data_IF_489777464626
#
_entry.id   IF_489777464626
#
_cell.length_a   1.000
_cell.length_b   1.000
_cell.length_c   1.000
_cell.angle_alpha   90.00
_cell.angle_beta   90.00
_cell.angle_gamma   90.00
#
_symmetry.space_group_name_H-M   'P 1'
#
loop_
_entity.id
_entity.type
_entity.pdbx_description
1 polymer ?
#
# COMPACT_ATOMS: atom_id res chain seq x y z
N UNK A 1 -18.49 6.55 -34.59
CA UNK A 1 -18.72 6.55 -33.34
C UNK A 1 -18.71 7.08 -32.12
N UNK A 2 -19.58 7.72 -31.58
CA UNK A 2 -18.87 9.46 -30.92
C UNK A 2 -18.81 7.88 -29.00
N UNK A 3 -17.69 8.14 -28.58
CA UNK A 3 -17.42 7.44 -27.37
C UNK A 3 -17.86 8.68 -26.41
N UNK A 4 -19.07 8.75 -25.59
CA UNK A 4 -19.52 9.39 -24.65
C UNK A 4 -18.74 9.11 -23.52
N UNK A 5 -17.98 10.54 -23.00
CA UNK A 5 -17.18 10.02 -22.38
C UNK A 5 -17.88 10.25 -21.10
N UNK A 6 -17.43 8.61 -20.13
CA UNK A 6 -18.42 8.56 -19.06
C UNK A 6 -18.14 9.65 -17.83
N UNK A 7 -19.13 10.14 -17.64
CA UNK A 7 -18.84 11.68 -16.17
C UNK A 7 -18.47 10.79 -14.71
N UNK A 8 -17.27 10.43 -14.46
CA UNK A 8 -16.85 10.11 -13.39
C UNK A 8 -17.42 11.33 -12.08
N UNK A 9 -17.44 12.91 -12.24
CA UNK A 9 -18.11 13.45 -10.92
C UNK A 9 -19.23 13.13 -10.94
N UNK A 10 -20.64 13.20 -11.79
CA UNK A 10 -21.76 12.77 -11.64
C UNK A 10 -21.93 11.42 -11.35
N UNK A 11 -21.04 10.55 -11.24
CA UNK A 11 -20.97 8.69 -10.85
C UNK A 11 -20.64 9.13 -9.40
N UNK A 12 -19.81 9.42 -9.11
CA UNK A 12 -19.71 9.70 -7.85
C UNK A 12 -20.65 10.45 -6.34
N UNK A 13 -21.36 11.54 -7.33
CA UNK A 13 -21.85 12.94 -6.42
C UNK A 13 -22.98 12.15 -6.49
N UNK A 14 -23.46 11.19 -6.99
CA UNK A 14 -24.98 10.13 -6.65
C UNK A 14 -24.65 9.04 -6.17
N UNK A 15 -23.27 8.00 -6.26
CA UNK A 15 -22.98 6.65 -5.44
C UNK A 15 -23.03 7.01 -4.38
N UNK A 16 -24.18 5.89 -3.55
CA UNK A 16 -23.88 5.63 -1.69
C UNK A 16 -22.48 5.16 -1.67
N UNK A 17 -21.93 5.21 -0.51
CA UNK A 17 -20.30 5.03 -0.63
C UNK A 17 -20.49 3.49 -0.53
N UNK A 18 -21.45 2.41 0.25
CA UNK A 18 -21.25 1.30 0.33
C UNK A 18 -21.48 0.49 -1.58
N UNK A 19 -22.59 1.07 -2.18
CA UNK A 19 -22.48 0.74 -3.57
C UNK A 19 -21.03 0.81 -4.66
N UNK A 20 -20.06 2.33 -4.32
CA UNK A 20 -18.87 2.61 -4.77
C UNK A 20 -17.65 1.26 -4.04
N UNK A 21 -18.27 1.01 -2.82
CA UNK A 21 -17.32 0.12 -1.80
C UNK A 21 -17.65 -1.11 -2.36
N UNK A 22 -18.83 -1.90 -2.68
CA UNK A 22 -19.21 -3.03 -3.09
C UNK A 22 -18.84 -3.12 -4.55
N UNK A 23 -18.90 -2.55 -5.71
CA UNK A 23 -18.73 -2.35 -7.03
C UNK A 23 -17.21 -2.30 -7.54
N UNK A 24 -16.57 -1.55 -6.43
CA UNK A 24 -15.43 -0.83 -6.21
C UNK A 24 -14.47 -1.95 -6.88
N UNK A 25 -13.86 -2.72 -7.81
CA UNK A 25 -12.69 -3.56 -8.04
C UNK A 25 -11.64 -3.16 -6.92
N UNK A 26 -11.50 -2.01 -6.50
CA UNK A 26 -10.20 -1.81 -5.59
C UNK A 26 -10.72 -2.33 -3.85
N UNK A 27 -11.85 -2.59 -3.62
CA UNK A 27 -12.56 -2.40 -2.16
C UNK A 27 -13.07 -3.52 -1.95
N UNK A 28 -13.70 -4.26 -2.50
CA UNK A 28 -14.43 -5.67 -2.58
C UNK A 28 -13.68 -6.56 -2.42
N UNK A 29 -13.59 -6.94 -0.56
CA UNK A 29 -12.39 -8.00 -0.27
C UNK A 29 -11.20 -7.38 0.07
N UNK A 30 -10.49 -6.04 -0.62
CA UNK A 30 -9.57 -6.09 -0.37
C UNK A 30 -9.16 -5.36 0.89
N UNK A 31 -8.19 -5.28 1.53
CA UNK A 31 -7.27 -4.75 2.95
C UNK A 31 -7.79 -3.13 2.26
N UNK A 32 -8.24 -2.30 3.44
CA UNK A 32 -7.36 -0.92 3.64
C UNK A 32 -6.13 -0.30 2.87
N UNK A 33 -6.14 0.53 1.98
CA UNK A 33 -4.98 1.11 1.57
C UNK A 33 -3.76 1.27 3.02
N UNK A 34 -2.20 1.53 2.25
CA UNK A 34 -1.16 1.66 3.12
C UNK A 34 -1.72 3.29 3.93
N UNK A 35 -1.33 3.42 5.01
CA UNK A 35 -2.24 5.10 5.79
C UNK A 35 -0.74 5.03 6.71
N UNK A 36 -0.12 6.76 6.51
CA UNK A 36 0.52 7.45 7.23
C UNK A 36 -0.10 8.38 8.38
N UNK A 37 -0.26 8.24 9.57
CA UNK A 37 -0.71 9.01 10.73
C UNK A 37 0.19 10.28 11.18
N UNK A 38 0.29 10.80 10.68
CA UNK A 38 1.48 12.01 10.68
C UNK A 38 1.72 12.26 12.42
N UNK A 39 0.05 12.74 12.83
CA UNK A 39 0.05 13.25 14.15
C UNK A 39 0.46 12.31 15.43
N UNK A 40 0.33 10.97 14.73
CA UNK A 40 0.67 9.76 15.66
C UNK A 40 1.40 8.84 15.48
N UNK A 41 2.29 9.31 14.73
CA UNK A 41 3.46 8.72 14.26
C UNK A 41 3.53 7.62 14.47
N UNK A 42 2.17 7.11 13.14
CA UNK A 42 1.66 5.76 13.02
C UNK A 42 1.97 5.19 11.54
N UNK A 43 2.18 4.36 11.18
CA UNK A 43 2.01 4.25 9.64
C UNK A 43 1.45 2.31 9.64
N UNK A 44 0.63 2.57 8.92
CA UNK A 44 -0.68 1.02 8.45
C UNK A 44 0.18 0.70 7.59
N UNK A 45 0.95 -0.89 7.28
CA UNK A 45 1.19 -1.35 6.06
C UNK A 45 0.46 -2.80 5.36
N UNK A 46 -0.17 -2.07 4.34
CA UNK A 46 -1.48 -3.16 3.61
C UNK A 46 -0.93 -4.73 3.32
N UNK A 47 0.07 -4.36 3.07
CA UNK A 47 0.82 -5.46 2.24
C UNK A 47 0.96 -6.81 3.45
N UNK A 48 1.66 -6.37 4.89
CA UNK A 48 1.46 -7.10 6.15
C UNK A 48 -0.06 -7.13 7.14
N UNK A 49 -0.47 -6.24 6.80
CA UNK A 49 -1.67 -5.72 7.77
C UNK A 49 -1.28 -5.26 9.37
N UNK A 50 -0.43 -4.58 9.31
CA UNK A 50 0.17 -4.11 10.57
C UNK A 50 0.67 -2.91 10.62
N UNK A 51 0.19 -2.17 11.93
CA UNK A 51 0.63 -1.06 11.76
C UNK A 51 1.99 -0.89 13.03
N UNK A 52 2.65 -0.19 12.05
CA UNK A 52 4.15 0.39 12.91
C UNK A 52 4.00 1.77 13.35
N UNK A 53 5.01 2.18 14.20
CA UNK A 53 5.22 3.62 15.30
C UNK A 53 6.51 4.22 14.11
N UNK A 54 6.47 5.06 13.72
CA UNK A 54 7.07 5.62 12.93
C UNK A 54 8.64 6.10 12.88
N UNK A 55 8.46 6.43 14.78
CA UNK A 55 9.70 6.47 15.68
C UNK A 55 10.62 5.36 15.87
N UNK A 56 10.08 3.90 15.82
CA UNK A 56 10.84 3.11 16.14
C UNK A 56 11.38 2.12 14.85
N UNK A 57 12.23 2.96 14.28
CA UNK A 57 13.11 2.63 12.79
C UNK A 57 13.91 0.79 13.15
N UNK A 58 13.68 0.55 14.15
CA UNK A 58 13.92 -1.05 13.82
C UNK A 58 13.13 -1.53 13.96
N UNK A 59 12.03 -1.66 14.13
CA UNK A 59 11.09 -2.40 14.17
C UNK A 59 10.43 -2.35 12.35
N UNK A 60 10.48 -1.17 11.78
CA UNK A 60 10.34 -0.68 10.22
C UNK A 60 11.47 -1.42 9.49
N UNK A 61 12.44 -1.33 9.65
CA UNK A 61 13.55 -2.33 9.47
C UNK A 61 13.43 -3.65 9.40
N UNK A 62 13.06 -4.06 10.38
CA UNK A 62 12.54 -5.77 10.76
C UNK A 62 11.75 -6.50 9.87
N UNK A 63 10.57 -5.43 9.49
CA UNK A 63 9.59 -5.79 8.61
C UNK A 63 9.51 -5.60 6.97
N UNK A 64 10.85 -4.88 6.71
CA UNK A 64 11.04 -5.16 5.24
C UNK A 64 11.32 -6.35 5.12
N UNK A 65 12.02 -7.40 5.00
CA UNK A 65 11.78 -8.40 4.94
C UNK A 65 10.77 -9.66 4.73
N UNK A 66 9.74 -9.33 5.11
CA UNK A 66 8.68 -9.79 5.28
C UNK A 66 7.26 -9.44 4.10
N UNK A 67 7.53 -7.68 3.72
CA UNK A 67 7.15 -7.15 2.65
C UNK A 67 8.03 -7.10 1.26
N UNK A 68 9.32 -8.00 1.31
CA UNK A 68 9.90 -8.23 0.25
C UNK A 68 9.12 -9.66 -0.25
N UNK A 69 9.13 -10.53 0.63
CA UNK A 69 8.04 -11.86 0.56
C UNK A 69 7.20 -12.05 0.37
N UNK A 70 6.17 -11.01 0.86
CA UNK A 70 4.87 -10.81 0.27
C UNK A 70 5.07 -10.41 -1.53
N UNK A 71 5.85 -9.47 -1.73
CA UNK A 71 6.11 -8.89 -3.49
C UNK A 71 6.51 -9.64 -4.30
N UNK A 72 7.61 -10.84 -4.13
CA UNK A 72 7.43 -12.24 -4.23
C UNK A 72 6.45 -12.95 -4.49
N UNK A 73 6.51 -13.29 -3.52
CA UNK A 73 4.94 -14.17 -3.78
C UNK A 73 3.42 -13.80 -4.31
N UNK A 74 3.55 -12.84 -4.43
CA UNK A 74 2.51 -11.50 -5.16
C UNK A 74 2.65 -11.81 -6.48
N UNK A 75 4.15 -11.85 -6.92
CA UNK A 75 4.66 -11.35 -8.22
C UNK A 75 4.60 -13.01 -8.60
N UNK A 76 4.73 -14.00 -8.07
CA UNK A 76 4.58 -15.83 -8.46
C UNK A 76 3.46 -16.14 -8.99
N UNK A 77 2.26 -15.51 -7.85
CA UNK A 77 0.69 -16.25 -8.05
C UNK A 77 0.22 -15.04 -9.33
N UNK A 78 0.89 -14.16 -9.63
CA UNK A 78 0.34 -13.03 -10.83
C UNK A 78 -0.89 -12.08 -10.01
N UNK A 79 -0.87 -11.85 -8.38
CA UNK A 79 -1.26 -11.08 -8.03
C UNK A 79 -0.74 -10.08 -8.20
N UNK A 80 -0.95 -8.73 -9.09
CA UNK A 80 -0.26 -7.34 -9.46
C UNK A 80 -0.74 -6.16 -8.36
N UNK A 81 -2.05 -6.69 -7.71
CA UNK A 81 -2.68 -5.30 -7.02
C UNK A 81 -1.48 -5.49 -5.81
N UNK A 82 -1.89 -6.85 -4.97
CA UNK A 82 -1.27 -6.99 -3.80
C UNK A 82 0.56 -6.86 -4.55
N UNK A 83 1.49 -6.88 -5.41
CA UNK A 83 2.52 -6.82 -5.44
C UNK A 83 3.05 -4.93 -5.29
N UNK A 84 1.77 -4.74 -6.14
CA UNK A 84 1.96 -2.80 -6.09
C UNK A 84 1.86 -2.64 -4.75
N UNK A 85 0.76 -2.96 -3.36
CA UNK A 85 0.96 -2.52 -2.48
C UNK A 85 1.80 -3.04 -1.76
N UNK A 86 2.73 -4.21 -1.95
CA UNK A 86 4.33 -4.58 -1.15
C UNK A 86 5.04 -3.54 -1.57
N UNK A 87 4.82 -3.40 -2.70
CA UNK A 87 5.89 -2.18 -3.35
C UNK A 87 5.75 -0.69 -2.70
N UNK A 88 4.74 -0.33 -2.63
CA UNK A 88 4.43 0.85 -1.76
C UNK A 88 4.99 1.02 -0.50
N UNK A 89 4.51 -0.28 0.06
CA UNK A 89 4.75 -0.34 1.88
C UNK A 89 6.12 -0.29 1.86
N UNK A 90 6.74 -1.11 1.00
CA UNK A 90 8.37 -1.05 0.87
C UNK A 90 8.89 0.11 0.64
N UNK A 91 8.42 1.42 -0.39
CA UNK A 91 9.15 2.76 -0.42
C UNK A 91 9.00 3.35 0.42
N UNK A 92 7.48 3.46 1.09
CA UNK A 92 6.85 4.03 2.46
C UNK A 92 7.95 3.86 3.41
N UNK A 93 8.49 2.90 4.12
CA UNK A 93 9.42 2.42 5.19
C UNK A 93 10.79 2.59 4.67
N UNK A 94 10.86 2.74 3.43
CA UNK A 94 12.56 3.04 2.78
C UNK A 94 12.81 4.94 2.82
N UNK A 95 11.78 5.54 2.55
CA UNK A 95 11.89 7.09 2.81
C UNK A 95 11.58 7.46 4.07
N UNK A 96 10.90 6.72 5.37
CA UNK A 96 11.15 6.85 6.72
C UNK A 96 11.99 6.63 7.11
N UNK A 97 12.95 5.43 6.75
CA UNK A 97 14.15 5.63 7.65
C UNK A 97 15.07 6.01 6.67
N UNK A 98 14.98 6.72 5.78
CA UNK A 98 16.17 7.71 4.76
C UNK A 98 15.74 8.91 5.85
N UNK A 99 14.58 9.58 6.03
CA UNK A 99 14.41 10.76 6.74
C UNK A 99 14.95 10.94 7.56
N UNK A 100 15.43 9.36 8.75
CA UNK A 100 15.87 9.24 10.07
C UNK A 100 17.37 9.23 10.10
N UNK A 101 18.50 9.00 8.60
CA UNK A 101 19.29 8.93 8.81
C UNK A 101 20.26 7.81 8.42
N UNK A 102 18.93 6.64 8.17
CA UNK A 102 19.16 5.34 8.50
C UNK A 102 19.06 5.34 7.01
N UNK A 103 20.66 4.49 6.26
CA UNK A 103 20.90 4.18 5.14
C UNK A 103 20.88 2.35 4.59
N UNK A 104 19.43 2.17 4.63
CA UNK A 104 19.22 0.59 4.79
C UNK A 104 19.29 0.74 2.87
N UNK A 105 20.38 0.25 2.67
CA UNK A 105 20.76 -0.54 0.92
C UNK A 105 20.38 -1.86 1.04
N UNK A 106 18.96 -1.81 0.22
CA UNK A 106 18.40 -2.63 -0.25
C UNK A 106 17.24 -2.65 -1.71
N UNK A 107 17.43 -3.01 -2.64
CA UNK A 107 16.69 -3.23 -3.58
C UNK A 107 15.09 -4.22 -3.02
N UNK A 108 14.46 -3.63 -3.95
CA UNK A 108 12.83 -4.52 -4.01
C UNK A 108 13.58 -5.96 -4.33
N UNK A 109 14.07 -5.83 -5.73
CA UNK A 109 14.37 -6.74 -6.62
C UNK A 109 15.49 -7.42 -6.07
N UNK A 110 16.43 -7.78 -5.36
CA UNK A 110 17.53 -8.22 -4.65
C UNK A 110 17.08 -8.93 -3.60
N UNK A 111 16.52 -10.61 -4.67
CA UNK A 111 16.55 -11.83 -4.42
C UNK A 111 16.03 -12.98 -5.19
#
# INVERSE_FOLDING_TARGET
MSTTRFNWDKYFADAKWNDIYKNSPFFNYQRLPSLIHEKEGLIYLSSVDLAFSISHANNLNDIMPDIKLVFKNALQSKDYYKAAIASSDFYAIKNILSSQGMNNCDSLEDY
#
